data_IF_417528693853
#
_entry.id   IF_417528693853
#
_cell.length_a   1.000
_cell.length_b   1.000
_cell.length_c   1.000
_cell.angle_alpha   90.00
_cell.angle_beta   90.00
_cell.angle_gamma   90.00
#
_symmetry.space_group_name_H-M   'P 1'
#
loop_
_entity.id
_entity.type
_entity.pdbx_description
1 polymer ?
#
# COMPACT_ATOMS: atom_id res chain seq x y z
N UNK A 1 -20.71 -10.82 -20.57
CA UNK A 1 -19.73 -10.84 -20.10
C UNK A 1 -19.44 -9.57 -19.17
N UNK A 2 -18.60 -9.81 -18.42
CA UNK A 2 -18.46 -8.12 -17.15
C UNK A 2 -17.82 -7.08 -17.98
N UNK A 3 -18.72 -6.03 -17.75
CA UNK A 3 -17.46 -4.71 -18.31
C UNK A 3 -16.21 -4.98 -17.42
N UNK A 4 -15.53 -4.06 -17.74
CA UNK A 4 -14.32 -3.76 -16.85
C UNK A 4 -14.45 -2.12 -16.27
N UNK A 5 -14.70 -2.30 -14.78
CA UNK A 5 -14.72 -1.00 -13.55
C UNK A 5 -13.88 -0.10 -14.31
N UNK A 6 -14.89 1.08 -14.57
CA UNK A 6 -13.89 2.44 -14.72
C UNK A 6 -13.16 2.86 -12.96
N UNK A 7 -12.23 3.47 -13.18
CA UNK A 7 -11.33 3.94 -11.85
C UNK A 7 -12.30 4.69 -11.17
N UNK A 8 -13.34 5.13 -11.26
CA UNK A 8 -13.92 5.78 -9.80
C UNK A 8 -14.89 4.77 -9.20
N UNK A 9 -15.36 3.62 -10.30
CA UNK A 9 -16.18 2.44 -10.15
C UNK A 9 -14.93 1.58 -9.07
N UNK A 10 -13.61 1.26 -9.14
CA UNK A 10 -12.94 0.17 -9.05
C UNK A 10 -12.39 0.73 -7.50
N UNK A 11 -12.29 2.30 -7.10
CA UNK A 11 -11.83 3.05 -6.47
C UNK A 11 -13.24 3.36 -5.05
N UNK A 12 -14.05 3.33 -5.53
CA UNK A 12 -15.39 3.19 -4.56
C UNK A 12 -15.36 1.49 -4.13
N UNK A 13 -15.41 1.02 -4.74
CA UNK A 13 -15.59 -0.96 -4.65
C UNK A 13 -14.27 -1.02 -3.45
N UNK A 14 -13.48 -0.76 -4.01
CA UNK A 14 -12.27 -0.96 -2.60
C UNK A 14 -12.44 0.03 -1.35
N UNK A 15 -13.01 1.10 -1.51
CA UNK A 15 -13.18 1.67 -0.65
C UNK A 15 -14.37 0.82 0.51
N UNK A 16 -15.59 1.23 -0.44
CA UNK A 16 -16.47 0.80 0.42
C UNK A 16 -16.31 -1.05 0.80
N UNK A 17 -15.29 -1.48 0.73
CA UNK A 17 -14.97 -3.23 1.49
C UNK A 17 -14.14 -2.91 2.57
N UNK A 18 -13.95 -1.18 2.85
CA UNK A 18 -13.22 -0.81 4.18
C UNK A 18 -11.78 -1.03 4.07
N UNK A 19 -11.40 -1.06 2.45
CA UNK A 19 -9.83 -0.94 2.21
C UNK A 19 -9.36 0.67 2.45
N UNK A 20 -8.06 1.19 3.12
CA UNK A 20 -6.96 2.23 3.10
C UNK A 20 -6.63 2.12 1.91
N UNK A 21 -7.15 2.82 0.70
CA UNK A 21 -6.94 3.06 -0.48
C UNK A 21 -6.04 4.31 -0.86
N UNK A 22 -4.65 4.42 -1.30
CA UNK A 22 -3.42 5.43 -1.59
C UNK A 22 -3.93 5.28 -3.19
N UNK A 23 -4.04 6.53 -3.42
CA UNK A 23 -4.44 6.61 -5.53
C UNK A 23 -2.64 6.89 -5.58
N UNK A 24 -1.59 6.10 -6.56
CA UNK A 24 -0.33 6.46 -6.91
C UNK A 24 -0.50 7.33 -8.14
N UNK A 25 0.29 8.60 -8.72
CA UNK A 25 0.18 9.35 -9.50
C UNK A 25 -0.31 8.84 -11.15
N UNK A 26 -1.38 9.58 -11.85
CA UNK A 26 -2.00 9.38 -12.68
C UNK A 26 -2.27 8.00 -12.66
N UNK A 27 -2.70 7.32 -11.68
CA UNK A 27 -3.25 5.70 -11.92
C UNK A 27 -3.76 5.36 -13.00
N UNK A 28 -5.49 6.11 -12.61
CA UNK A 28 -6.73 6.34 -13.61
C UNK A 28 -6.36 5.46 -15.12
N UNK A 29 -5.22 6.72 -15.47
CA UNK A 29 -4.71 6.60 -17.39
C UNK A 29 -3.64 5.73 -17.06
N UNK A 30 -3.02 4.82 -16.52
CA UNK A 30 -1.62 4.30 -16.39
C UNK A 30 -2.70 3.02 -16.69
N UNK A 31 -1.68 2.32 -18.00
CA UNK A 31 -2.49 1.23 -18.36
C UNK A 31 -1.65 0.61 -20.11
N UNK A 32 -1.91 -0.73 -20.01
CA UNK A 32 -0.96 -0.81 -21.49
C UNK A 32 -2.63 -1.39 -22.77
N UNK A 33 -3.34 -0.61 -22.84
CA UNK A 33 -4.52 -0.90 -23.39
C UNK A 33 -4.08 -0.33 -25.26
N UNK A 34 -2.90 0.46 -25.45
CA UNK A 34 -2.52 0.21 -26.44
C UNK A 34 -1.81 -1.04 -26.84
N UNK A 35 -1.92 -2.30 -26.12
CA UNK A 35 -1.14 -3.31 -26.58
C UNK A 35 -1.85 -4.44 -26.77
N UNK A 36 -3.55 -4.33 -26.54
CA UNK A 36 -4.37 -5.10 -26.93
C UNK A 36 -5.80 -4.82 -26.21
N UNK A 37 -6.85 -5.55 -26.21
CA UNK A 37 -8.67 -5.17 -25.43
C UNK A 37 -8.26 -5.43 -24.01
N UNK A 38 -8.90 -4.28 -23.25
CA UNK A 38 -8.88 -4.61 -21.77
C UNK A 38 -10.81 -4.68 -21.50
N UNK A 39 -11.06 -6.04 -21.09
CA UNK A 39 -12.10 -6.65 -21.03
C UNK A 39 -11.92 -7.94 -22.16
N UNK A 40 -13.60 -8.64 -22.29
CA UNK A 40 -14.47 -8.29 -21.11
C UNK A 40 -13.83 -8.84 -19.25
N UNK A 41 -13.55 -8.47 -17.98
CA UNK A 41 -12.99 -9.06 -17.59
C UNK A 41 -13.83 -10.48 -16.34
N UNK A 42 -13.26 -11.20 -15.96
CA UNK A 42 -13.86 -12.33 -15.66
C UNK A 42 -12.71 -13.28 -14.12
N UNK A 43 -11.96 -12.24 -13.66
CA UNK A 43 -11.86 -12.36 -12.56
C UNK A 43 -10.77 -11.60 -11.52
N UNK A 44 -10.18 -11.98 -10.48
CA UNK A 44 -9.24 -11.39 -9.93
C UNK A 44 -7.78 -12.38 -9.94
N UNK A 45 -6.88 -11.78 -10.06
CA UNK A 45 -5.51 -12.35 -9.91
C UNK A 45 -4.21 -11.80 -8.85
N UNK A 46 -4.35 -12.93 -7.75
CA UNK A 46 -3.32 -12.19 -6.47
C UNK A 46 -1.54 -12.74 -7.19
N UNK A 47 -0.90 -11.98 -6.76
CA UNK A 47 0.31 -12.09 -7.08
C UNK A 47 1.04 -11.44 -5.41
N UNK A 48 2.51 -12.30 -5.70
CA UNK A 48 3.42 -11.27 -4.91
C UNK A 48 4.58 -10.29 -5.58
N UNK A 49 5.33 -9.77 -4.98
CA UNK A 49 5.96 -8.74 -6.03
C UNK A 49 7.27 -9.57 -5.89
N UNK A 50 8.07 -10.36 -5.00
CA UNK A 50 8.83 -11.03 -5.32
C UNK A 50 10.02 -9.43 -4.51
N UNK A 51 9.46 -8.11 -3.99
CA UNK A 51 10.37 -7.18 -3.53
C UNK A 51 9.93 -7.21 -2.49
N UNK A 52 10.89 -6.24 -1.32
CA UNK A 52 10.69 -5.67 -0.47
C UNK A 52 10.37 -3.78 -0.09
N UNK A 53 10.05 -3.13 0.94
CA UNK A 53 9.49 -1.70 0.92
C UNK A 53 8.30 -1.95 0.35
N UNK A 54 7.44 -0.62 0.93
CA UNK A 54 6.07 -0.68 -0.04
C UNK A 54 6.59 0.36 -0.88
N UNK A 55 7.39 1.50 -0.72
CA UNK A 55 7.51 2.63 -1.92
C UNK A 55 8.20 1.95 -3.04
N UNK A 56 9.46 0.81 -3.04
CA UNK A 56 10.15 0.37 -4.06
C UNK A 56 8.92 -0.40 -4.73
N UNK A 57 8.76 -1.07 -4.44
CA UNK A 57 7.43 -2.15 -5.04
C UNK A 57 6.60 -1.58 -5.50
N UNK A 58 5.81 -0.24 -4.97
CA UNK A 58 5.13 0.52 -5.76
C UNK A 58 5.15 1.39 -6.97
N UNK A 59 6.60 2.04 -6.89
CA UNK A 59 7.43 2.40 -7.99
C UNK A 59 7.58 1.08 -9.35
N UNK A 60 8.30 0.06 -8.65
CA UNK A 60 8.15 -1.38 -9.39
C UNK A 60 7.26 -1.49 -10.40
N UNK A 61 5.77 -1.63 -9.44
CA UNK A 61 4.90 -2.01 -10.12
C UNK A 61 3.92 -1.03 -11.21
N UNK A 62 4.25 0.19 -10.67
CA UNK A 62 3.79 1.66 -11.83
C UNK A 62 4.25 1.57 -13.00
N UNK A 63 5.43 1.33 -12.98
CA UNK A 63 6.91 1.96 -14.28
C UNK A 63 7.33 0.71 -14.76
N UNK A 64 7.08 -0.56 -14.21
CA UNK A 64 7.28 -1.62 -14.80
C UNK A 64 9.45 -1.37 -14.67
N UNK A 65 9.61 -2.49 -15.39
CA UNK A 65 11.14 -2.49 -15.78
C UNK A 65 11.35 -2.63 -17.45
N UNK A 66 13.06 -2.47 -17.79
CA UNK A 66 13.09 -2.91 -19.34
C UNK A 66 12.44 -3.91 -19.95
N UNK A 67 12.67 -5.19 -19.54
CA UNK A 67 11.97 -6.18 -20.37
C UNK A 67 10.36 -6.77 -19.80
N UNK A 68 9.79 -6.10 -19.17
CA UNK A 68 7.95 -5.86 -18.71
C UNK A 68 7.80 -4.43 -18.17
N UNK A 69 7.41 -3.86 -18.86
CA UNK A 69 6.57 -2.14 -18.55
C UNK A 69 5.64 -2.54 -18.27
N UNK A 70 5.49 -1.40 -16.85
CA UNK A 70 4.53 -1.30 -16.69
C UNK A 70 3.10 -0.78 -17.18
N UNK A 71 2.16 -0.85 -16.20
CA UNK A 71 1.56 -1.38 -14.97
C UNK A 71 2.01 -2.56 -15.37
N UNK A 72 2.09 -3.15 -13.74
CA UNK A 72 2.68 -4.82 -13.46
C UNK A 72 0.84 -5.28 -12.12
N UNK A 73 0.21 -4.34 -12.47
CA UNK A 73 -0.67 -4.70 -11.75
C UNK A 73 -2.14 -3.44 -12.09
N UNK A 74 -3.40 -3.46 -10.82
CA UNK A 74 -3.95 -2.80 -10.62
C UNK A 74 -4.04 -2.14 -9.22
N UNK A 75 -3.48 -2.74 -8.48
CA UNK A 75 -3.26 -2.28 -7.28
C UNK A 75 -1.90 -3.16 -6.55
N UNK A 76 -1.40 -2.04 -5.68
CA UNK A 76 -0.31 -3.08 -4.60
C UNK A 76 -1.07 -2.75 -3.23
N UNK A 77 -0.67 -4.10 -2.82
CA UNK A 77 -1.00 -4.59 -1.27
C UNK A 77 0.50 -4.43 -0.47
N UNK A 78 0.53 -2.91 0.38
CA UNK A 78 1.74 -3.43 1.22
C UNK A 78 1.09 -4.43 2.64
N UNK A 79 2.12 -4.76 2.89
CA UNK A 79 2.82 -5.47 4.44
C UNK A 79 1.23 -4.71 4.95
N UNK A 80 1.20 -3.39 5.95
CA UNK A 80 0.06 -2.98 6.49
C UNK A 80 -1.13 -2.90 5.90
N UNK A 81 -1.52 -3.48 4.38
CA UNK A 81 -2.37 -3.72 4.20
C UNK A 81 -3.19 -2.24 3.83
N UNK A 82 -2.09 -1.38 3.24
CA UNK A 82 -2.22 -0.38 2.47
C UNK A 82 -2.61 -0.50 0.61
N UNK A 83 -3.22 -0.21 0.51
CA UNK A 83 -3.81 -0.86 -1.01
C UNK A 83 -3.61 0.51 -2.16
N UNK A 84 -1.95 0.10 -2.78
CA UNK A 84 -1.85 1.85 -3.61
C UNK A 84 -2.59 1.05 -5.02
N UNK A 85 -3.11 1.86 -5.83
CA UNK A 85 -3.68 1.86 -7.12
C UNK A 85 -2.25 2.36 -8.14
N UNK A 86 -2.36 1.63 -9.00
CA UNK A 86 -1.00 2.25 -10.03
C UNK A 86 -1.11 1.69 -11.33
N UNK A 87 -2.49 1.21 -11.57
CA UNK A 87 -3.22 1.24 -12.56
C UNK A 87 -4.38 0.95 -13.09
N UNK A 88 -5.46 1.49 -14.50
CA UNK A 88 -6.65 1.11 -14.69
C UNK A 88 -6.69 0.82 -15.94
N UNK A 89 -7.33 -0.37 -16.66
CA UNK A 89 -6.48 -0.83 -18.17
C UNK A 89 -5.86 -2.08 -17.54
N UNK A 90 -6.00 -2.53 -19.37
CA UNK A 90 -4.65 -3.40 -19.27
C UNK A 90 -3.55 -3.65 -18.44
N UNK A 91 -3.04 -4.19 -17.82
CA UNK A 91 -2.07 -4.37 -17.24
C UNK A 91 -0.71 -5.73 -17.29
N UNK A 92 0.15 -5.76 -17.13
CA UNK A 92 1.04 -6.82 -17.70
C UNK A 92 1.46 -7.47 -16.29
N UNK A 93 0.57 -8.27 -16.18
CA UNK A 93 0.83 -8.99 -14.44
C UNK A 93 0.36 -10.30 -14.93
N UNK A 94 -0.46 -10.86 -15.87
CA UNK A 94 -1.39 -12.13 -15.87
C UNK A 94 -0.44 -13.22 -16.71
N UNK A 95 0.15 -12.30 -17.91
CA UNK A 95 1.19 -12.69 -18.62
C UNK A 95 -0.08 -14.30 -19.77
N UNK A 96 0.84 -14.89 -21.01
CA UNK A 96 0.29 -15.99 -21.14
C UNK A 96 -0.36 -17.12 -20.17
N UNK A 97 -1.46 -17.81 -19.79
CA UNK A 97 -1.73 -19.04 -19.22
C UNK A 97 -2.93 -19.99 -19.79
N UNK A 98 -3.54 -20.65 -18.62
CA UNK A 98 -4.37 -22.18 -19.47
C UNK A 98 -5.32 -21.24 -19.81
N UNK A 99 -6.25 -21.87 -20.90
CA UNK A 99 -7.48 -21.06 -21.56
C UNK A 99 -9.08 -22.08 -20.61
N UNK A 100 -8.24 -23.79 -19.87
CA UNK A 100 -8.90 -24.11 -19.39
C UNK A 100 -9.54 -23.89 -18.13
N UNK A 101 -7.85 -23.07 -17.66
CA UNK A 101 -8.18 -22.27 -16.08
C UNK A 101 -9.22 -20.90 -16.02
N UNK A 102 -9.19 -20.33 -17.19
CA UNK A 102 -9.74 -18.98 -17.68
C UNK A 102 -11.36 -19.54 -18.04
N UNK A 103 -11.83 -20.88 -18.37
CA UNK A 103 -13.43 -21.20 -18.82
C UNK A 103 -13.58 -21.43 -17.69
N UNK A 104 -12.87 -22.12 -16.41
CA UNK A 104 -13.67 -22.63 -15.23
C UNK A 104 -13.61 -21.35 -14.12
N UNK A 105 -12.80 -20.21 -14.23
CA UNK A 105 -13.05 -19.01 -13.72
C UNK A 105 -14.34 -18.32 -14.31
N UNK A 106 -14.71 -18.15 -15.57
CA UNK A 106 -16.10 -17.66 -15.70
C UNK A 106 -17.25 -18.73 -15.82
N UNK A 107 -17.19 -19.49 -15.83
CA UNK A 107 -18.16 -20.67 -15.05
C UNK A 107 -17.94 -20.42 -13.69
N UNK A 108 -17.22 -19.64 -12.99
CA UNK A 108 -17.40 -20.24 -11.37
C UNK A 108 -17.10 -21.63 -10.83
N UNK A 109 -16.45 -22.61 -11.59
CA UNK A 109 -16.01 -23.86 -11.52
C UNK A 109 -14.69 -24.39 -10.39
N UNK A 110 -14.76 -25.55 -9.86
CA UNK A 110 -13.21 -25.85 -9.42
C UNK A 110 -12.17 -25.57 -10.69
N UNK A 111 -10.89 -25.34 -10.65
CA UNK A 111 -9.89 -25.20 -11.48
C UNK A 111 -9.61 -26.45 -11.75
N UNK A 112 -9.19 -26.83 -13.04
CA UNK A 112 -8.34 -27.49 -13.28
C UNK A 112 -6.79 -27.67 -12.99
N UNK A 113 -5.93 -28.35 -12.93
CA UNK A 113 -4.87 -28.41 -13.16
C UNK A 113 -4.34 -26.89 -14.38
N UNK A 114 -3.42 -26.67 -14.06
CA UNK A 114 -2.76 -25.75 -15.17
C UNK A 114 -1.83 -26.62 -15.94
N UNK A 115 -1.72 -26.30 -17.50
CA UNK A 115 -0.76 -27.53 -18.15
C UNK A 115 -0.55 -26.61 -19.05
N UNK A 116 -0.90 -25.47 -19.91
CA UNK A 116 -0.59 -25.06 -20.80
C UNK A 116 -0.65 -23.53 -21.01
N UNK A 117 -0.03 -22.53 -21.95
CA UNK A 117 0.33 -21.21 -21.63
C UNK A 117 -0.23 -20.57 -23.59
N UNK A 118 -1.48 -20.88 -23.40
CA UNK A 118 -2.05 -20.52 -25.03
C UNK A 118 -2.96 -19.14 -24.96
N UNK A 119 -3.45 -18.85 -23.82
CA UNK A 119 -4.25 -17.39 -23.45
C UNK A 119 -3.90 -16.51 -22.71
N UNK A 120 -3.38 -15.15 -23.47
CA UNK A 120 -3.74 -13.92 -22.76
C UNK A 120 -4.49 -13.56 -21.29
N UNK A 121 -4.00 -13.63 -20.47
CA UNK A 121 -4.66 -13.09 -19.62
C UNK A 121 -4.46 -12.02 -18.74
N UNK A 122 -4.00 -11.06 -19.62
CA UNK A 122 -3.95 -9.56 -18.87
C UNK A 122 -5.09 -8.64 -19.42
N UNK A 123 -5.74 -9.41 -20.34
CA UNK A 123 -7.22 -8.72 -20.52
C UNK A 123 -8.32 -9.27 -19.85
N UNK A 124 -8.22 -10.63 -19.02
CA UNK A 124 -8.94 -10.52 -18.20
C UNK A 124 -9.09 -10.93 -17.23
N UNK A 125 -8.19 -10.11 -16.00
CA UNK A 125 -8.12 -10.12 -14.67
C UNK A 125 -7.49 -8.82 -14.18
N UNK A 126 -8.53 -8.90 -12.91
CA UNK A 126 -7.53 -7.69 -11.80
C UNK A 126 -6.50 -8.11 -11.13
N UNK A 127 -5.58 -7.91 -11.53
CA UNK A 127 -4.13 -8.13 -10.94
C UNK A 127 -3.99 -7.20 -9.55
N UNK A 128 -3.51 -7.84 -8.12
CA UNK A 128 -3.22 -7.17 -7.52
C UNK A 128 -1.90 -8.22 -7.22
N UNK A 129 -0.44 -7.29 -6.98
CA UNK A 129 0.72 -7.32 -6.30
C UNK A 129 0.89 -7.09 -4.88
N UNK A 130 1.45 -7.92 -4.45
CA UNK A 130 1.43 -8.05 -2.44
C UNK A 130 2.97 -8.25 -2.09
N UNK A 131 3.23 -7.28 -1.89
CA UNK A 131 4.64 -6.81 -1.06
C UNK A 131 4.85 -7.78 -0.25
N UNK A 132 5.88 -8.64 -0.68
CA UNK A 132 6.20 -10.25 -0.41
C UNK A 132 7.72 -10.71 -1.16
N UNK A 133 8.82 -11.25 -0.28
CA UNK A 133 9.52 -11.66 -1.23
C UNK A 133 9.51 -13.16 -1.76
N UNK A 134 8.30 -13.74 -2.06
CA UNK A 134 8.09 -14.94 -2.11
C UNK A 134 9.01 -16.38 -1.90
N UNK A 135 9.85 -15.96 -0.79
CA UNK A 135 10.65 -17.19 -0.63
C UNK A 135 9.82 -18.09 0.45
N UNK A 136 8.66 -17.77 0.56
CA UNK A 136 7.88 -19.08 1.66
C UNK A 136 8.35 -19.16 2.34
N UNK A 137 8.78 -17.77 2.82
CA UNK A 137 9.40 -17.81 4.73
C UNK A 137 9.21 -16.17 5.18
N UNK A 138 9.02 -15.11 3.62
CA UNK A 138 8.50 -14.22 4.38
C UNK A 138 7.19 -14.02 4.53
N UNK A 139 6.86 -13.55 6.31
CA UNK A 139 5.39 -13.65 6.78
C UNK A 139 4.34 -12.63 6.10
N UNK A 140 3.13 -13.12 5.89
CA UNK A 140 2.05 -12.29 5.49
C UNK A 140 1.32 -11.85 6.58
N UNK A 141 1.86 -10.57 7.08
CA UNK A 141 0.71 -10.21 8.49
C UNK A 141 -0.51 -10.22 8.23
N UNK A 142 -1.20 -10.38 9.63
CA UNK A 142 -2.81 -10.38 9.10
C UNK A 142 -3.22 -9.42 8.53
N UNK A 143 -2.87 -7.89 9.02
CA UNK A 143 -3.29 -6.85 8.17
C UNK A 143 -3.43 -7.07 6.26
N UNK A 144 -2.16 -7.30 5.63
CA UNK A 144 -2.05 -7.85 4.49
C UNK A 144 -3.31 -8.98 3.94
N UNK A 145 -3.03 -10.07 4.25
CA UNK A 145 -4.36 -11.20 4.49
C UNK A 145 -5.77 -10.05 4.12
N UNK A 146 -5.85 -9.59 5.08
CA UNK A 146 -7.17 -8.82 5.34
C UNK A 146 -7.59 -7.79 3.77
N UNK A 147 -6.67 -7.57 3.73
CA UNK A 147 -6.62 -6.65 2.20
C UNK A 147 -6.37 -7.33 1.02
N UNK A 148 -5.95 -8.41 1.10
CA UNK A 148 -6.07 -9.02 -0.11
C UNK A 148 -7.67 -9.74 -0.35
N UNK A 149 -8.20 -10.45 0.52
CA UNK A 149 -9.75 -10.33 1.07
C UNK A 149 -10.38 -9.61 0.68
N UNK A 150 -10.48 -8.02 1.32
CA UNK A 150 -11.04 -7.07 1.14
C UNK A 150 -10.81 -7.18 -0.57
N UNK A 151 -9.78 -7.13 -1.07
CA UNK A 151 -9.39 -6.40 -2.32
C UNK A 151 -10.48 -6.88 -3.47
N UNK A 152 -10.03 -8.59 -2.94
CA UNK A 152 -10.67 -9.22 -4.29
C UNK A 152 -12.40 -9.64 -3.89
N UNK A 153 -12.74 -9.54 -2.52
CA UNK A 153 -14.18 -9.36 -2.74
C UNK A 153 -14.84 -7.98 -3.02
N UNK A 154 -14.07 -6.93 -2.95
CA UNK A 154 -14.56 -5.61 -3.38
C UNK A 154 -15.25 -5.90 -4.94
N UNK A 155 -14.14 -6.19 -5.88
CA UNK A 155 -13.99 -6.28 -7.04
C UNK A 155 -14.72 -7.66 -7.68
N UNK A 156 -14.89 -8.44 -6.79
CA UNK A 156 -16.04 -10.01 -6.78
C UNK A 156 -17.40 -8.97 -7.13
N UNK A 157 -18.11 -8.60 -5.64
CA UNK A 157 -19.15 -7.75 -5.51
C UNK A 157 -19.53 -7.03 -6.31
N UNK A 158 -18.38 -5.95 -6.81
CA UNK A 158 -19.15 -4.93 -8.15
C UNK A 158 -19.01 -5.62 -9.40
N UNK A 159 -18.48 -6.92 -9.73
CA UNK A 159 -19.09 -7.71 -11.14
C UNK A 159 -20.13 -8.97 -10.37
N UNK A 160 -21.11 -9.22 -9.30
CA UNK A 160 -21.45 -10.17 -8.86
C UNK A 160 -21.01 -11.76 -9.09
N UNK A 161 -19.73 -11.82 -9.18
CA UNK A 161 -18.99 -12.50 -9.07
C UNK A 161 -19.04 -13.24 -7.26
N UNK A 162 -18.56 -14.71 -7.22
CA UNK A 162 -18.17 -15.44 -6.13
C UNK A 162 -16.75 -15.34 -5.73
N UNK A 163 -16.38 -16.07 -4.87
CA UNK A 163 -14.72 -16.40 -4.34
C UNK A 163 -14.21 -17.47 -5.43
N UNK A 164 -14.66 -18.11 -6.57
CA UNK A 164 -13.91 -18.65 -7.69
C UNK A 164 -13.70 -17.77 -8.44
N UNK A 165 -14.01 -16.86 -8.95
CA UNK A 165 -13.65 -15.52 -9.79
C UNK A 165 -12.08 -15.22 -9.22
N UNK A 166 -11.44 -15.67 -7.95
CA UNK A 166 -10.09 -15.45 -7.75
C UNK A 166 -9.25 -16.48 -7.49
N UNK A 167 -8.27 -16.15 -8.43
CA UNK A 167 -6.98 -17.20 -8.65
C UNK A 167 -5.60 -16.49 -8.13
N UNK A 168 -4.72 -17.50 -7.59
CA UNK A 168 -3.42 -17.43 -7.87
C UNK A 168 -2.89 -16.99 -8.87
N UNK A 169 -1.47 -16.38 -9.32
CA UNK A 169 -0.79 -17.09 -10.34
C UNK A 169 -0.56 -18.14 -10.94
N UNK A 170 0.22 -18.78 -10.24
CA UNK A 170 0.29 -20.33 -9.59
C UNK A 170 -0.48 -21.48 -9.64
N UNK A 171 -1.95 -20.76 -10.02
CA UNK A 171 -3.26 -21.63 -10.61
C UNK A 171 -3.60 -21.54 -12.20
N UNK A 172 -2.41 -20.67 -12.53
CA UNK A 172 -3.36 -19.74 -13.92
C UNK A 172 -1.87 -19.99 -15.09
N UNK A 173 -1.12 -20.17 -14.77
CA UNK A 173 0.39 -20.46 -15.43
C UNK A 173 1.40 -21.31 -15.18
N UNK A 174 1.30 -22.54 -15.86
CA UNK A 174 2.67 -23.75 -15.30
C UNK A 174 4.00 -22.72 -15.51
N UNK A 175 4.18 -23.64 -13.76
CA UNK A 175 5.55 -23.05 -13.17
C UNK A 175 5.93 -21.94 -12.74
N UNK A 176 4.59 -21.25 -12.35
CA UNK A 176 4.22 -19.52 -11.48
C UNK A 176 3.99 -20.29 -10.09
N UNK A 177 4.85 -19.97 -8.95
CA UNK A 177 4.56 -19.85 -7.99
C UNK A 177 4.02 -18.99 -6.45
N UNK A 178 3.86 -17.85 -7.34
CA UNK A 178 2.93 -16.79 -6.42
C UNK A 178 1.43 -16.98 -6.72
N UNK A 179 0.50 -16.34 -5.61
CA UNK A 179 1.42 -16.17 -3.91
C UNK A 179 2.01 -17.53 -3.38
N UNK A 180 3.06 -17.16 -2.70
CA UNK A 180 3.52 -18.28 -1.65
C UNK A 180 3.66 -18.35 -0.24
N UNK A 181 3.07 -18.82 0.08
CA UNK A 181 2.66 -19.03 1.91
C UNK A 181 1.66 -19.12 2.63
N UNK A 182 0.18 -18.94 1.69
CA UNK A 182 -1.21 -19.03 1.77
C UNK A 182 -1.21 -20.16 0.48
N UNK A 183 -2.37 -20.84 0.88
CA UNK A 183 -2.97 -21.55 -0.02
C UNK A 183 -4.39 -20.37 -0.22
N UNK A 184 -4.39 -20.47 -1.90
CA UNK A 184 -5.70 -19.86 -2.64
C UNK A 184 -6.81 -20.92 -1.70
N UNK A 185 -6.84 -21.51 -1.76
CA UNK A 185 -7.68 -22.64 -1.45
C UNK A 185 -8.60 -21.72 0.40
N UNK A 186 -7.57 -21.48 0.48
CA UNK A 186 -7.64 -21.04 2.21
C UNK A 186 -7.85 -19.22 2.22
N UNK A 187 -7.93 -18.42 1.07
CA UNK A 187 -8.06 -17.36 0.39
C UNK A 187 -9.76 -17.22 -0.04
N UNK A 188 -9.87 -18.04 -0.47
CA UNK A 188 -11.01 -17.90 -1.68
C UNK A 188 -11.90 -18.61 -0.31
N UNK A 189 -12.16 -19.52 0.90
CA UNK A 189 -12.87 -19.73 1.77
C UNK A 189 -12.75 -18.03 2.40
N UNK A 190 -11.88 -17.41 2.81
CA UNK A 190 -12.03 -16.38 3.68
C UNK A 190 -13.19 -15.09 2.62
N UNK A 191 -12.43 -15.34 1.39
CA UNK A 191 -13.72 -14.48 0.41
C UNK A 191 -14.78 -14.78 0.55
N UNK A 192 -15.44 -16.13 0.28
CA UNK A 192 -16.68 -16.32 0.11
C UNK A 192 -17.61 -16.23 1.38
N UNK A 193 -16.87 -16.38 2.65
CA UNK A 193 -17.71 -15.62 3.87
C UNK A 193 -17.52 -14.23 4.27
N UNK A 194 -16.95 -13.62 3.34
CA UNK A 194 -17.13 -11.64 3.06
C UNK A 194 -18.04 -11.45 2.21
N UNK A 195 -18.26 -12.29 0.99
CA UNK A 195 -19.22 -11.71 0.32
C UNK A 195 -20.56 -12.12 0.46
N UNK A 196 -20.92 -12.91 1.90
CA UNK A 196 -21.84 -13.49 2.36
C UNK A 196 -22.92 -12.23 3.74
N UNK A 197 -21.49 -11.28 3.06
CA UNK A 197 -21.94 -9.72 4.68
C UNK A 197 -22.18 -8.83 3.81
N UNK A 198 -22.52 -7.54 4.06
CA UNK A 198 -22.64 -6.51 3.73
C UNK A 198 -21.31 -5.88 3.94
N UNK A 199 -20.70 -4.84 2.35
CA UNK A 199 -19.56 -4.19 2.34
C UNK A 199 -19.08 -3.51 3.97
N UNK A 200 -17.79 -3.58 4.71
CA UNK A 200 -17.58 -2.85 6.25
C UNK A 200 -17.98 -1.03 5.53
N UNK A 201 -18.03 -0.74 4.63
CA UNK A 201 -18.08 0.47 4.30
C UNK A 201 -16.64 1.83 4.43
N UNK A 202 -16.59 2.88 3.94
CA UNK A 202 -15.59 3.50 3.87
C UNK A 202 -14.55 3.11 5.38
N UNK A 203 -13.61 2.71 5.32
CA UNK A 203 -12.96 2.70 6.50
C UNK A 203 -12.80 4.37 7.22
N UNK A 204 -12.95 4.44 8.63
CA UNK A 204 -12.74 6.05 8.88
C UNK A 204 -11.58 6.36 8.76
N UNK A 205 -11.24 7.59 8.64
CA UNK A 205 -9.55 8.48 7.86
C UNK A 205 -9.10 8.14 9.43
N UNK A 206 -7.60 7.76 9.29
CA UNK A 206 -7.00 7.66 10.51
C UNK A 206 -6.81 9.02 10.89
N UNK A 207 -7.08 8.86 12.59
CA UNK A 207 -7.05 10.47 12.83
C UNK A 207 -5.59 11.48 12.52
N UNK A 208 -6.53 12.14 12.76
CA UNK A 208 -5.40 13.56 11.86
C UNK A 208 -4.06 13.24 13.33
N UNK A 209 -3.15 13.08 13.04
CA UNK A 209 -1.88 13.14 14.04
C UNK A 209 -1.88 14.54 14.57
N UNK A 210 -2.11 14.61 16.16
CA UNK A 210 -2.46 15.12 16.81
C UNK A 210 -1.26 15.78 17.41
N UNK A 211 -0.42 16.84 16.81
CA UNK A 211 0.63 17.38 17.04
C UNK A 211 0.70 18.25 18.76
N UNK A 212 1.62 18.09 19.24
CA UNK A 212 1.68 18.24 20.24
C UNK A 212 1.90 20.29 21.13
N UNK A 213 1.07 20.76 21.44
CA UNK A 213 0.62 22.17 21.17
C UNK A 213 2.12 22.99 21.74
N UNK A 214 2.35 23.78 21.16
CA UNK A 214 3.38 24.75 21.16
C UNK A 214 3.44 24.85 23.43
N UNK A 215 4.20 24.42 23.84
CA UNK A 215 4.24 24.74 25.78
C UNK A 215 4.43 26.11 26.29
N UNK A 216 5.13 27.13 24.81
CA UNK A 216 5.53 28.20 25.83
C UNK A 216 7.01 28.37 25.44
N UNK A 217 8.05 29.25 25.28
CA UNK A 217 9.56 29.36 25.03
C UNK A 217 9.53 29.44 26.62
N UNK A 218 9.14 29.57 27.43
CA UNK A 218 9.78 29.31 29.01
C UNK A 218 9.75 28.09 29.60
N UNK A 219 9.01 27.04 28.58
CA UNK A 219 9.32 26.02 29.49
C UNK A 219 10.22 25.16 28.93
N UNK A 220 11.20 25.23 28.04
CA UNK A 220 12.37 25.32 27.47
C UNK A 220 13.67 25.78 28.10
N UNK A 221 13.83 25.28 29.64
CA UNK A 221 14.75 25.91 30.47
C UNK A 221 15.26 24.61 30.63
N UNK A 222 16.71 24.68 31.13
CA UNK A 222 17.81 23.82 31.53
C UNK A 222 17.28 23.27 32.53
N UNK A 223 17.64 21.89 32.75
CA UNK A 223 17.06 21.16 33.55
C UNK A 223 15.54 20.72 33.61
N UNK A 224 14.79 20.83 32.72
CA UNK A 224 13.50 20.78 32.18
C UNK A 224 14.31 19.28 31.91
N UNK A 225 12.72 18.67 32.75
CA UNK A 225 12.63 16.75 31.85
C UNK A 225 11.41 16.94 31.52
N UNK A 226 10.89 16.24 30.75
CA UNK A 226 9.10 15.90 29.92
C UNK A 226 9.39 14.73 28.86
N UNK A 227 8.59 14.40 28.91
CA UNK A 227 8.03 13.32 27.19
C UNK A 227 8.32 14.00 25.93
N UNK A 228 8.03 15.57 26.17
CA UNK A 228 7.90 16.63 24.95
C UNK A 228 9.08 17.17 24.56
N UNK A 229 10.36 16.70 25.69
CA UNK A 229 11.50 17.31 24.44
C UNK A 229 12.17 16.17 23.96
N UNK A 230 12.09 14.78 24.60
CA UNK A 230 12.34 13.77 23.88
C UNK A 230 11.71 13.65 22.67
N UNK A 231 10.39 13.82 22.56
CA UNK A 231 9.65 13.56 20.71
C UNK A 231 10.24 14.56 20.40
N UNK A 232 10.04 16.19 20.63
CA UNK A 232 10.84 17.01 19.99
C UNK A 232 11.86 16.82 19.69
N UNK A 233 13.33 15.93 20.10
CA UNK A 233 14.45 15.52 19.55
C UNK A 233 14.25 14.66 18.88
N UNK A 234 13.46 13.75 18.73
CA UNK A 234 13.48 12.47 17.71
C UNK A 234 12.91 13.13 16.74
N UNK A 235 12.06 14.21 16.47
CA UNK A 235 11.46 14.97 15.50
C UNK A 235 12.96 15.72 14.27
N UNK A 236 13.53 16.65 15.63
CA UNK A 236 15.13 16.84 15.37
C UNK A 236 15.94 15.73 14.31
N UNK A 237 15.71 14.79 14.90
CA UNK A 237 16.62 13.80 14.51
C UNK A 237 15.95 13.33 13.31
N UNK A 238 15.30 13.08 12.76
CA UNK A 238 14.32 12.77 11.60
C UNK A 238 14.22 13.96 10.97
N UNK A 239 14.66 15.00 11.05
CA UNK A 239 14.89 16.40 10.06
C UNK A 239 16.29 16.49 9.85
N UNK A 240 17.23 15.66 9.77
CA UNK A 240 18.57 15.83 10.34
C UNK A 240 19.52 16.54 10.43
N UNK A 241 18.79 17.61 11.64
CA UNK A 241 18.92 18.65 12.52
C UNK A 241 19.68 18.25 14.18
N UNK A 242 19.47 17.26 14.23
CA UNK A 242 20.27 16.14 15.77
C UNK A 242 21.49 16.59 15.74
N UNK A 243 21.83 17.05 17.07
CA UNK A 243 22.84 17.33 17.45
C UNK A 243 23.52 16.86 18.52
N UNK A 244 23.19 15.58 18.47
CA UNK A 244 22.69 14.20 19.97
C UNK A 244 24.34 13.32 19.49
N UNK A 245 25.12 12.89 20.84
CA UNK A 245 25.88 12.08 21.05
C UNK A 245 25.38 10.63 21.04
N UNK A 246 24.26 10.60 21.83
CA UNK A 246 23.74 8.91 22.10
C UNK A 246 22.56 9.31 21.57
N UNK A 247 21.64 10.51 21.50
CA UNK A 247 20.31 10.77 21.59
C UNK A 247 19.70 11.79 22.39
N UNK A 248 18.06 11.84 21.42
CA UNK A 248 17.56 12.34 22.33
C UNK A 248 16.64 12.03 23.99
N UNK A 249 17.22 12.33 24.81
CA UNK A 249 16.20 12.54 25.70
C UNK A 249 15.47 12.86 26.43
N UNK A 250 14.60 12.76 28.06
CA UNK A 250 14.16 13.33 28.31
C UNK A 250 14.25 15.23 29.00
N UNK A 251 15.45 15.32 29.45
CA UNK A 251 16.00 16.53 29.45
C UNK A 251 16.35 17.40 28.99
N UNK A 252 16.04 18.56 29.41
CA UNK A 252 16.34 20.20 28.03
C UNK A 252 17.78 20.43 28.22
N UNK A 253 18.74 20.07 26.80
CA UNK A 253 19.86 20.33 27.16
C UNK A 253 20.55 20.91 26.54
N UNK A 254 22.11 21.25 25.83
CA UNK A 254 23.05 22.24 25.24
C UNK A 254 22.13 21.68 23.98
N UNK A 255 22.31 19.89 23.67
CA UNK A 255 22.09 19.13 22.17
C UNK A 255 20.80 19.70 21.77
N UNK A 256 19.83 20.07 22.60
CA UNK A 256 18.70 20.14 22.18
C UNK A 256 18.28 21.22 21.73
N UNK A 257 18.72 22.33 22.49
CA UNK A 257 19.01 23.48 21.60
C UNK A 257 19.75 23.80 20.50
N UNK A 258 20.97 23.42 20.63
CA UNK A 258 21.88 23.43 19.25
C UNK A 258 21.28 22.35 18.18
N UNK A 259 20.58 21.67 18.26
CA UNK A 259 19.93 21.03 17.24
C UNK A 259 18.24 21.35 17.32
N UNK A 260 17.90 22.41 17.67
CA UNK A 260 16.61 23.04 17.63
C UNK A 260 17.16 24.47 16.55
N UNK A 261 18.38 25.11 17.01
CA UNK A 261 18.78 26.08 16.34
C UNK A 261 19.39 25.84 14.80
N UNK A 262 19.55 24.22 14.43
CA UNK A 262 20.06 23.98 13.46
C UNK A 262 18.38 23.91 12.27
N UNK A 263 17.66 23.16 13.34
CA UNK A 263 15.98 23.73 12.88
C UNK A 263 15.72 24.92 12.21
N UNK A 264 15.57 25.93 12.94
CA UNK A 264 15.30 27.22 12.84
C UNK A 264 16.15 27.27 11.60
N UNK A 265 17.30 27.73 11.42
CA UNK A 265 18.41 27.88 10.16
C UNK A 265 17.80 26.75 8.79
N UNK A 266 17.71 25.68 9.16
CA UNK A 266 16.98 24.71 7.93
C UNK A 266 15.35 25.68 7.22
N UNK A 267 15.02 26.22 8.37
CA UNK A 267 13.55 26.70 8.26
C UNK A 267 13.61 28.59 7.83
N UNK A 268 15.21 29.21 7.79
CA UNK A 268 15.60 30.00 6.67
C UNK A 268 15.58 31.19 7.83
N UNK A 269 15.44 30.82 9.28
CA UNK A 269 15.88 32.09 10.40
C UNK A 269 17.52 32.14 10.50
N UNK A 270 17.45 33.63 10.94
CA UNK A 270 18.95 33.86 10.79
C UNK A 270 19.46 34.46 11.79
N UNK A 271 20.97 34.80 12.31
CA UNK A 271 20.83 35.86 13.59
C UNK A 271 20.52 35.00 14.70
N UNK A 272 20.02 36.63 15.50
CA UNK A 272 19.50 35.86 17.05
C UNK A 272 18.01 35.12 16.86
N UNK A 273 17.17 35.12 15.77
CA UNK A 273 16.14 34.51 15.27
C UNK A 273 16.53 32.60 15.66
N UNK A 274 17.93 32.23 15.56
CA UNK A 274 18.02 30.86 15.10
C UNK A 274 18.79 30.88 16.78
N UNK A 275 18.27 30.94 17.52
CA UNK A 275 19.06 30.93 19.20
C UNK A 275 18.95 29.82 19.88
N UNK A 276 18.21 28.99 19.23
CA UNK A 276 17.90 27.66 19.67
C UNK A 276 16.51 27.21 20.59
N UNK A 277 16.09 28.28 20.95
CA UNK A 277 14.81 28.48 21.66
C UNK A 277 13.38 28.17 21.00
N UNK A 278 12.63 27.60 21.26
CA UNK A 278 11.61 27.09 20.62
C UNK A 278 10.45 28.29 19.96
N UNK A 279 10.11 28.58 19.25
CA UNK A 279 8.77 29.76 18.98
C UNK A 279 7.74 28.62 18.60
N UNK A 280 6.42 28.95 18.64
CA UNK A 280 5.20 28.96 17.90
C UNK A 280 5.39 28.62 16.52
N UNK A 281 5.98 29.25 15.61
CA UNK A 281 6.01 29.38 14.35
C UNK A 281 7.13 27.52 14.11
N UNK A 282 8.03 28.09 14.50
CA UNK A 282 9.04 26.89 14.24
C UNK A 282 8.57 25.57 14.88
N UNK A 283 7.25 24.91 16.03
CA UNK A 283 7.43 24.14 16.53
C UNK A 283 6.33 23.50 15.58
N UNK A 284 5.35 24.50 15.59
CA UNK A 284 3.96 23.87 14.24
C UNK A 284 4.71 23.15 13.22
N UNK A 285 6.01 23.41 12.59
CA UNK A 285 6.48 23.22 11.47
C UNK A 285 6.87 21.57 11.87
N UNK A 286 7.90 21.72 13.29
CA UNK A 286 8.64 20.64 13.68
C UNK A 286 7.67 19.38 13.72
N UNK A 287 6.09 19.82 13.90
CA UNK A 287 5.72 18.26 14.11
C UNK A 287 5.40 17.25 15.11
N UNK A 288 5.72 17.75 16.59
CA UNK A 288 6.22 16.82 17.63
C UNK A 288 4.65 16.32 18.01
N UNK A 289 5.04 14.83 18.04
CA UNK A 289 3.94 14.30 18.35
C UNK A 289 3.14 14.63 19.56
N UNK A 290 1.73 14.54 20.13
CA UNK A 290 1.46 14.78 21.20
C UNK A 290 1.71 13.38 21.97
N UNK A 291 2.23 13.86 23.59
CA UNK A 291 2.67 12.76 24.40
C UNK A 291 2.37 13.02 25.53
#
# INVERSE_FOLDING_TARGET
MATPLSADKLLKALRDEGLHVVEHRSWRTNNRNHKGPWGPTHGVMIHHTVTSGTASSVELCYNGHSALPGPLCHGVIAKDGTVHLVGNGRANHAGLGDDDVLRAVIAEKALPPDNETNTDGNRYFYGFECVNLGDGKDPWPAAQLLAIERAAAAVCRAHGWGERSVIGHLEWQPGKVDPRGFTMSSMRTRIGKRLDGSPDGPSQPPPKPTYEPFPGASFFTAGRKSPIVTAMGKRLVAEGCGRYTVGPGPAWSTADRNSYAAWQRKLGYTGTAADGIPGKSSWDRLKVPNV
#
